data_IF_265165000291
#
_entry.id   IF_265165000291
#
_cell.length_a   1.000
_cell.length_b   1.000
_cell.length_c   1.000
_cell.angle_alpha   90.00
_cell.angle_beta   90.00
_cell.angle_gamma   90.00
#
_symmetry.space_group_name_H-M   'P 1'
#
loop_
_entity.id
_entity.type
_entity.pdbx_description
1 polymer ?
#
# COMPACT_ATOMS: atom_id res chain seq x y z
N UNK A 1 -80.01 -45.72 12.64
CA UNK A 1 -78.88 -46.14 13.18
C UNK A 1 -77.53 -45.75 12.68
N UNK A 2 -76.81 -45.08 13.97
CA UNK A 2 -75.08 -44.51 13.23
C UNK A 2 -75.21 -43.37 12.29
N UNK A 3 -74.81 -42.27 13.32
CA UNK A 3 -73.74 -41.26 13.44
C UNK A 3 -72.78 -42.12 13.96
N UNK A 4 -71.26 -41.43 12.92
CA UNK A 4 -70.02 -41.86 13.36
C UNK A 4 -69.12 -41.15 12.50
N UNK A 5 -68.44 -39.90 13.05
CA UNK A 5 -67.58 -39.10 13.06
C UNK A 5 -66.89 -38.35 11.73
N UNK A 6 -67.09 -37.04 11.65
CA UNK A 6 -66.89 -36.72 10.53
C UNK A 6 -65.86 -35.19 11.82
N UNK A 7 -64.47 -35.67 12.09
CA UNK A 7 -64.38 -34.32 13.18
C UNK A 7 -62.71 -34.52 13.50
N UNK A 8 -62.11 -35.47 13.18
CA UNK A 8 -60.62 -35.55 13.46
C UNK A 8 -59.41 -34.92 12.51
N UNK A 9 -60.32 -34.63 11.34
CA UNK A 9 -58.37 -34.79 10.27
C UNK A 9 -58.77 -33.00 9.75
N UNK A 10 -58.87 -32.10 9.84
CA UNK A 10 -58.65 -30.77 10.04
C UNK A 10 -57.86 -29.96 10.61
N UNK A 11 -57.07 -30.80 11.97
CA UNK A 11 -56.19 -29.94 12.97
C UNK A 11 -54.81 -30.20 13.07
N UNK A 12 -54.48 -31.82 12.13
CA UNK A 12 -53.50 -31.50 12.16
C UNK A 12 -52.81 -31.15 10.91
N UNK A 13 -53.20 -30.28 10.05
CA UNK A 13 -53.00 -29.91 8.54
C UNK A 13 -52.45 -28.63 8.90
N UNK A 14 -52.95 -27.57 9.94
CA UNK A 14 -52.69 -26.38 10.29
C UNK A 14 -51.48 -26.17 10.92
N UNK A 15 -50.91 -27.26 11.79
CA UNK A 15 -49.72 -26.85 12.51
C UNK A 15 -48.12 -27.27 12.18
N UNK A 16 -48.47 -28.20 10.63
CA UNK A 16 -46.94 -28.34 10.16
C UNK A 16 -47.09 -27.20 8.74
N UNK A 17 -47.51 -26.27 8.53
CA UNK A 17 -47.52 -25.09 7.56
C UNK A 17 -46.70 -23.83 8.47
N UNK A 18 -47.35 -23.60 10.01
CA UNK A 18 -46.66 -22.72 10.37
C UNK A 18 -45.02 -22.83 10.96
N UNK A 19 -44.71 -23.94 11.12
CA UNK A 19 -43.39 -24.02 11.05
C UNK A 19 -41.96 -24.17 9.89
N UNK A 20 -42.83 -24.57 8.76
CA UNK A 20 -41.93 -24.19 7.48
C UNK A 20 -42.03 -22.88 6.97
N UNK A 21 -42.58 -21.44 7.95
CA UNK A 21 -42.31 -20.15 6.93
C UNK A 21 -41.78 -19.65 8.50
N UNK A 22 -40.62 -20.37 9.48
CA UNK A 22 -40.09 -19.63 10.65
C UNK A 22 -38.32 -19.76 10.24
N UNK A 23 -38.54 -20.81 9.06
CA UNK A 23 -36.81 -21.04 8.66
C UNK A 23 -36.31 -20.64 7.40
N UNK A 24 -37.35 -19.86 7.23
CA UNK A 24 -36.87 -18.48 5.66
C UNK A 24 -36.32 -17.36 6.09
N UNK A 25 -36.18 -17.24 7.72
CA UNK A 25 -35.60 -15.98 7.84
C UNK A 25 -34.49 -15.64 8.49
N UNK A 26 -33.62 -16.68 8.26
CA UNK A 26 -32.21 -16.95 8.92
C UNK A 26 -31.50 -16.91 7.99
N UNK A 27 -31.30 -16.31 6.97
CA UNK A 27 -29.86 -16.14 5.74
C UNK A 27 -30.69 -14.91 5.23
N UNK A 28 -30.42 -14.24 5.37
CA UNK A 28 -30.01 -13.02 4.94
C UNK A 28 -28.64 -12.53 5.12
N UNK A 29 -27.72 -12.48 3.99
CA UNK A 29 -26.29 -12.21 4.14
C UNK A 29 -26.11 -11.01 4.40
N UNK A 30 -25.44 -10.91 5.83
CA UNK A 30 -25.00 -10.15 6.85
C UNK A 30 -24.96 -8.99 5.64
N UNK A 31 -25.83 -8.13 5.96
CA UNK A 31 -25.37 -6.50 5.32
C UNK A 31 -24.40 -5.97 6.58
N UNK A 32 -22.88 -5.89 5.86
CA UNK A 32 -22.16 -5.23 6.45
C UNK A 32 -22.31 -4.16 6.86
N UNK A 33 -22.49 -4.13 8.09
CA UNK A 33 -23.08 -2.95 9.01
C UNK A 33 -21.86 -2.00 8.89
N UNK A 34 -21.92 -0.82 7.96
CA UNK A 34 -21.19 0.28 7.76
C UNK A 34 -20.94 1.10 8.58
N UNK A 35 -19.54 0.82 9.50
CA UNK A 35 -18.99 1.59 10.85
C UNK A 35 -19.60 2.91 9.95
N UNK A 36 -20.57 3.96 10.76
CA UNK A 36 -21.11 5.01 10.75
C UNK A 36 -19.89 6.47 10.36
N UNK A 37 -18.94 6.20 11.43
CA UNK A 37 -17.74 7.10 11.52
C UNK A 37 -16.77 6.99 10.23
N UNK A 38 -16.45 5.78 9.59
CA UNK A 38 -15.81 5.65 8.67
C UNK A 38 -16.80 6.30 7.37
N UNK A 39 -17.99 6.03 7.38
CA UNK A 39 -18.68 7.27 6.35
C UNK A 39 -18.51 8.30 6.19
N UNK A 40 -18.49 8.92 7.43
CA UNK A 40 -18.43 10.81 7.90
C UNK A 40 -16.84 10.74 7.73
N UNK A 41 -16.35 10.29 7.65
CA UNK A 41 -14.22 10.26 7.47
C UNK A 41 -14.56 10.35 6.16
N UNK A 42 -14.86 9.47 5.08
CA UNK A 42 -14.69 9.47 3.96
C UNK A 42 -15.37 10.81 3.14
N UNK A 43 -16.90 11.29 3.83
CA UNK A 43 -17.38 12.01 3.08
C UNK A 43 -16.69 13.82 3.47
N UNK A 44 -16.71 14.17 5.28
CA UNK A 44 -16.15 14.92 5.89
C UNK A 44 -14.71 15.34 5.48
N UNK A 45 -13.51 14.67 5.84
CA UNK A 45 -12.51 14.84 5.50
C UNK A 45 -11.38 14.38 4.46
N UNK A 46 -12.55 13.71 3.56
CA UNK A 46 -11.75 12.82 1.97
C UNK A 46 -12.65 13.38 1.29
N UNK A 47 -13.45 14.44 1.75
CA UNK A 47 -14.35 14.52 0.81
C UNK A 47 -14.99 14.06 -0.50
N UNK A 48 -15.33 12.37 -0.47
CA UNK A 48 -15.90 11.91 -1.32
C UNK A 48 -17.32 11.69 -1.63
N UNK A 49 -17.60 11.74 -2.75
CA UNK A 49 -18.69 11.71 -3.48
C UNK A 49 -19.25 10.29 -2.76
N UNK A 50 -21.25 10.16 -2.82
CA UNK A 50 -21.71 8.91 -2.57
C UNK A 50 -21.60 8.08 -3.58
N UNK A 51 -20.89 8.05 -4.97
CA UNK A 51 -21.00 7.27 -5.85
C UNK A 51 -19.12 6.77 -5.73
N UNK A 52 -18.12 7.10 -5.46
CA UNK A 52 -16.64 6.87 -4.95
C UNK A 52 -16.66 6.11 -3.79
N UNK A 53 -17.56 6.50 -2.36
CA UNK A 53 -17.93 5.44 -1.74
C UNK A 53 -19.06 4.34 -2.27
N UNK A 54 -19.40 4.04 -2.81
CA UNK A 54 -20.18 2.88 -3.43
C UNK A 54 -19.06 2.26 -3.89
N UNK A 55 -18.19 2.26 -4.73
CA UNK A 55 -16.90 2.45 -5.72
C UNK A 55 -16.28 1.57 -4.55
N UNK A 56 -15.70 2.42 -3.49
CA UNK A 56 -15.01 1.72 -2.12
C UNK A 56 -15.50 0.30 -1.71
N UNK A 57 -16.95 0.29 -1.78
CA UNK A 57 -17.38 -0.85 -0.83
C UNK A 57 -17.77 -2.33 -1.22
N UNK A 58 -17.78 -1.65 -3.15
CA UNK A 58 -17.71 -2.79 -4.35
C UNK A 58 -16.17 -3.62 -4.39
N UNK A 59 -15.26 -3.25 -3.62
CA UNK A 59 -13.53 -3.53 -3.80
C UNK A 59 -13.18 -2.71 -4.95
N UNK A 60 -13.75 -1.75 -5.61
CA UNK A 60 -12.92 -0.48 -6.77
C UNK A 60 -12.21 0.07 -5.64
N UNK A 61 -10.89 0.39 -5.81
CA UNK A 61 -10.18 1.36 -5.20
C UNK A 61 -10.16 2.53 -6.18
N UNK A 62 -10.74 4.00 -4.54
CA UNK A 62 -10.71 5.43 -5.29
C UNK A 62 -8.87 6.04 -4.37
N UNK A 63 -8.82 6.89 -5.71
CA UNK A 63 -7.70 7.61 -5.36
C UNK A 63 -7.92 9.04 -5.24
N UNK A 64 -7.45 10.17 -4.68
CA UNK A 64 -7.81 11.52 -4.79
C UNK A 64 -6.63 12.41 -3.98
N UNK A 65 -6.20 13.38 -4.90
CA UNK A 65 -5.26 13.99 -4.31
C UNK A 65 -5.94 15.28 -3.64
N UNK A 66 -5.47 15.52 -2.34
CA UNK A 66 -5.81 16.29 -1.11
C UNK A 66 -5.56 17.82 -1.01
N UNK A 67 -5.79 19.19 -0.92
CA UNK A 67 -5.14 20.57 -1.10
C UNK A 67 -4.36 20.11 0.36
N UNK A 68 -3.02 19.92 -0.14
CA UNK A 68 -1.63 20.57 0.95
C UNK A 68 -1.54 21.63 1.30
N UNK A 69 -0.69 21.70 2.73
CA UNK A 69 -0.79 23.25 3.19
C UNK A 69 0.58 23.76 2.62
N UNK A 70 1.17 23.31 1.70
CA UNK A 70 2.60 24.15 0.64
C UNK A 70 2.00 23.34 -0.06
N UNK A 71 2.78 23.88 -1.37
CA UNK A 71 2.87 23.94 -3.35
C UNK A 71 4.00 22.75 -2.83
N UNK A 72 5.04 22.28 -2.35
CA UNK A 72 5.99 21.63 -2.16
C UNK A 72 5.53 20.26 -1.72
N UNK A 73 4.23 20.28 -0.99
CA UNK A 73 3.38 18.64 -0.83
C UNK A 73 2.66 18.39 -1.80
N UNK A 74 2.68 16.65 -2.03
CA UNK A 74 1.76 16.49 -2.82
C UNK A 74 1.21 15.08 -1.47
N UNK A 75 -0.62 15.67 -1.17
CA UNK A 75 -0.97 14.76 -0.67
C UNK A 75 -2.31 13.98 -1.13
N UNK A 76 -1.90 13.05 -0.82
CA UNK A 76 -2.36 11.38 -1.98
C UNK A 76 -3.41 10.90 -0.34
N UNK A 77 -4.53 10.67 -0.78
CA UNK A 77 -5.59 9.45 0.18
C UNK A 77 -6.02 8.64 -1.10
N UNK A 78 -5.85 7.18 -0.80
CA UNK A 78 -6.10 6.13 -1.39
C UNK A 78 -7.30 5.53 -0.77
N UNK A 79 -8.05 4.37 -1.05
CA UNK A 79 -9.22 3.51 -0.33
C UNK A 79 -9.80 2.65 -0.79
N UNK A 80 -9.65 1.40 -0.61
CA UNK A 80 -10.34 0.33 -0.78
C UNK A 80 -11.38 -0.74 -0.03
N UNK A 81 -12.22 -1.16 -0.21
CA UNK A 81 -13.00 -2.21 0.46
C UNK A 81 -12.11 -3.50 0.61
N UNK A 82 -11.51 -4.68 0.67
CA UNK A 82 -10.55 -6.23 1.53
C UNK A 82 -12.14 -6.91 2.09
N UNK A 83 -12.12 -7.83 1.24
CA UNK A 83 -12.68 -8.77 1.96
C UNK A 83 -12.00 -9.91 2.32
N UNK A 84 -11.39 -9.29 3.68
CA UNK A 84 -10.48 -9.90 4.36
C UNK A 84 -10.32 -9.39 6.04
N UNK A 85 -9.61 -10.64 6.81
CA UNK A 85 -9.87 -9.75 7.73
C UNK A 85 -8.36 -9.09 7.92
N UNK A 86 -8.22 -8.17 8.96
CA UNK A 86 -6.90 -7.15 8.78
C UNK A 86 -5.53 -8.11 9.15
N UNK A 87 -5.49 -9.30 10.10
CA UNK A 87 -4.72 -10.24 10.14
C UNK A 87 -3.69 -10.77 9.00
N UNK A 88 -4.92 -10.98 7.86
CA UNK A 88 -4.85 -11.62 6.15
C UNK A 88 -3.92 -10.75 5.49
N UNK A 89 -4.01 -8.89 5.64
CA UNK A 89 -3.82 -8.41 5.21
C UNK A 89 -1.87 -8.05 5.69
N UNK A 90 -2.01 -7.98 7.06
CA UNK A 90 -0.39 -7.91 7.54
C UNK A 90 0.30 -8.98 7.62
N UNK A 91 -0.28 -10.87 7.72
CA UNK A 91 0.83 -11.56 6.75
C UNK A 91 1.22 -11.74 5.34
N UNK A 92 -0.06 -11.13 4.43
CA UNK A 92 -0.07 -10.82 3.06
C UNK A 92 1.52 -9.83 2.89
N UNK A 93 1.40 -8.44 3.47
CA UNK A 93 2.23 -6.82 3.80
C UNK A 93 3.70 -7.58 4.15
N UNK A 94 3.68 -8.67 5.28
CA UNK A 94 5.17 -9.28 5.87
C UNK A 94 5.67 -10.34 4.82
N UNK A 95 4.81 -11.18 3.95
CA UNK A 95 5.26 -11.85 3.34
C UNK A 95 6.05 -11.35 1.67
N UNK A 96 7.52 -11.01 2.36
CA UNK A 96 8.28 -10.65 1.58
C UNK A 96 8.71 -11.36 0.21
N UNK A 97 8.42 -12.93 0.29
CA UNK A 97 8.77 -13.74 -1.19
C UNK A 97 7.54 -13.82 -2.14
N UNK A 98 6.53 -13.40 -1.40
CA UNK A 98 5.32 -13.14 -2.39
C UNK A 98 5.00 -11.43 -3.13
N UNK A 99 5.75 -10.78 -2.30
CA UNK A 99 5.53 -9.75 -2.81
C UNK A 99 6.87 -9.54 -3.88
N UNK A 100 7.98 -9.96 -3.87
CA UNK A 100 8.92 -9.85 -4.63
C UNK A 100 8.39 -10.31 -6.15
N UNK A 101 7.36 -11.16 -6.25
CA UNK A 101 6.61 -11.99 -7.44
C UNK A 101 5.72 -10.85 -8.33
N UNK A 102 5.40 -10.02 -7.66
CA UNK A 102 4.32 -8.86 -7.79
C UNK A 102 5.37 -7.46 -8.71
N UNK A 103 5.12 -7.41 -10.27
CA UNK A 103 5.78 -6.87 -11.16
C UNK A 103 6.43 -5.56 -10.93
N UNK A 104 5.43 -4.53 -9.66
CA UNK A 104 5.73 -4.04 -9.48
C UNK A 104 6.81 -3.21 -8.12
N UNK A 105 7.23 -4.56 -7.98
CA UNK A 105 8.70 -4.47 -6.66
C UNK A 105 9.91 -4.91 -7.59
N UNK A 106 10.89 -4.07 -8.10
CA UNK A 106 12.12 -4.31 -8.48
C UNK A 106 12.90 -4.93 -7.67
N UNK A 107 13.24 -4.29 -6.45
CA UNK A 107 14.26 -5.05 -5.23
C UNK A 107 12.74 -5.11 -4.14
N UNK A 108 13.16 -5.66 -3.20
CA UNK A 108 12.38 -5.88 -2.08
C UNK A 108 13.26 -6.86 -1.07
N UNK A 109 13.51 -6.65 -0.03
CA UNK A 109 13.75 -7.16 1.28
C UNK A 109 14.18 -6.52 2.68
N UNK A 110 14.47 -6.92 3.25
CA UNK A 110 14.55 -7.02 5.09
C UNK A 110 16.25 -6.77 4.85
N UNK A 111 16.57 -5.66 5.78
CA UNK A 111 17.97 -5.12 6.49
C UNK A 111 18.18 -6.00 7.04
N UNK A 112 19.40 -6.83 7.61
CA UNK A 112 20.07 -7.37 8.66
C UNK A 112 20.27 -6.45 10.10
N UNK A 113 20.11 -7.06 11.30
CA UNK A 113 20.61 -6.20 12.39
C UNK A 113 21.64 -6.66 13.17
N UNK A 114 22.94 -5.81 12.47
CA UNK A 114 22.97 -4.12 11.97
C UNK A 114 22.90 -4.42 10.44
N UNK A 115 22.50 -3.28 9.85
CA UNK A 115 22.43 -3.06 8.58
C UNK A 115 23.82 -3.24 7.67
N UNK A 116 24.16 -3.95 6.48
CA UNK A 116 25.76 -4.55 6.11
C UNK A 116 25.34 -4.38 4.24
N UNK A 117 26.26 -3.63 3.97
CA UNK A 117 26.54 -3.43 2.09
C UNK A 117 25.52 -4.70 1.59
N UNK A 118 25.68 -6.29 2.25
CA UNK A 118 25.38 -7.35 1.59
C UNK A 118 23.81 -7.10 1.55
N UNK A 119 22.89 -6.58 1.88
CA UNK A 119 21.77 -6.33 2.50
C UNK A 119 20.98 -5.34 1.05
N UNK A 120 22.18 -4.50 0.18
CA UNK A 120 21.27 -3.88 -0.63
C UNK A 120 22.59 -4.69 -1.97
N UNK A 121 22.26 -6.01 -2.02
CA UNK A 121 23.24 -6.51 -3.36
C UNK A 121 21.77 -6.11 -4.73
N UNK A 122 20.53 -6.26 -4.43
CA UNK A 122 19.79 -6.19 -5.14
C UNK A 122 19.38 -4.97 -5.88
N UNK A 123 20.19 -3.83 -5.27
CA UNK A 123 19.29 -2.29 -4.76
C UNK A 123 20.65 -1.62 -6.57
N UNK A 124 20.09 -1.24 -7.36
CA UNK A 124 20.99 -0.93 -8.53
C UNK A 124 20.56 0.05 -9.46
N UNK A 125 20.70 0.87 -9.75
CA UNK A 125 20.17 1.69 -10.81
C UNK A 125 20.50 0.95 -12.26
N UNK A 126 19.97 1.13 -13.22
CA UNK A 126 20.31 0.68 -15.00
C UNK A 126 20.92 1.38 -15.87
N UNK A 127 21.40 1.41 -16.51
CA UNK A 127 22.48 2.22 -17.59
C UNK A 127 22.14 3.09 -18.06
N UNK A 128 20.35 3.31 -18.05
CA UNK A 128 19.77 4.96 -18.76
C UNK A 128 19.30 5.75 -17.59
N UNK A 129 19.24 5.18 -16.25
CA UNK A 129 19.39 5.49 -15.06
C UNK A 129 20.72 6.55 -14.52
N UNK A 130 22.16 5.44 -15.12
CA UNK A 130 23.03 6.25 -14.69
C UNK A 130 23.10 6.88 -15.48
N UNK A 131 23.40 6.86 -17.01
CA UNK A 131 23.04 8.36 -17.93
C UNK A 131 22.86 9.66 -17.53
N UNK A 132 21.51 9.72 -16.65
CA UNK A 132 20.56 10.48 -16.39
C UNK A 132 21.63 10.98 -15.38
N UNK A 133 21.96 10.26 -14.28
CA UNK A 133 22.85 10.66 -13.18
C UNK A 133 24.19 11.58 -13.68
N UNK A 134 25.22 10.94 -14.76
CA UNK A 134 25.93 11.70 -15.00
C UNK A 134 25.64 13.27 -15.53
N UNK A 135 24.59 13.53 -15.90
CA UNK A 135 24.17 14.82 -16.78
C UNK A 135 23.21 15.70 -15.44
N UNK A 136 23.32 14.93 -13.99
CA UNK A 136 22.61 16.45 -12.95
C UNK A 136 23.97 16.93 -12.90
N UNK A 137 23.08 18.23 -12.03
CA UNK A 137 23.77 19.46 -11.79
C UNK A 137 22.73 19.63 -10.40
N UNK A 138 23.56 20.40 -9.26
CA UNK A 138 22.43 20.75 -8.86
C UNK A 138 21.43 22.01 -9.10
N UNK A 139 19.94 21.16 -8.64
CA UNK A 139 18.86 22.05 -9.13
C UNK A 139 18.11 21.93 -10.75
N UNK A 140 19.27 20.68 -11.07
CA UNK A 140 18.65 20.22 -12.37
C UNK A 140 18.97 18.61 -12.83
N UNK A 141 18.15 17.76 -11.91
CA UNK A 141 18.15 16.13 -11.80
C UNK A 141 17.01 16.34 -12.22
N UNK A 142 16.87 14.61 -12.80
CA UNK A 142 15.50 14.12 -13.12
C UNK A 142 15.69 13.44 -11.51
N UNK A 143 16.74 13.05 -10.67
CA UNK A 143 16.42 12.28 -9.45
C UNK A 143 16.52 13.03 -8.41
N UNK A 144 15.83 13.22 -7.47
CA UNK A 144 16.02 14.47 -6.07
C UNK A 144 17.06 13.91 -5.56
N UNK A 145 18.09 14.53 -5.61
CA UNK A 145 18.99 14.17 -4.85
C UNK A 145 19.55 15.62 -3.84
N UNK A 146 20.21 15.65 -3.01
CA UNK A 146 20.57 16.76 -2.50
C UNK A 146 22.27 17.42 -2.80
N UNK A 147 22.53 18.56 -3.54
CA UNK A 147 23.74 19.33 -4.06
C UNK A 147 25.07 18.46 -3.74
N UNK A 148 25.11 18.17 -2.40
CA UNK A 148 25.85 17.87 -2.12
C UNK A 148 26.59 16.17 -2.03
N UNK A 149 25.42 14.99 -3.14
CA UNK A 149 25.35 14.01 -2.89
C UNK A 149 25.62 14.10 -4.82
N UNK A 150 25.16 15.05 -5.38
CA UNK A 150 25.55 15.14 -6.86
C UNK A 150 27.26 15.88 -6.67
N UNK A 151 27.79 16.45 -6.11
CA UNK A 151 29.02 17.06 -6.11
C UNK A 151 30.00 15.66 -5.43
N UNK A 152 29.19 14.70 -5.14
CA UNK A 152 30.30 13.58 -4.21
C UNK A 152 30.21 12.46 -5.61
N UNK A 153 28.95 12.60 -6.55
CA UNK A 153 28.82 11.67 -7.09
C UNK A 153 29.76 11.78 -8.50
N UNK A 154 29.86 13.12 -8.90
CA UNK A 154 30.95 13.46 -9.65
C UNK A 154 32.32 13.47 -9.48
N UNK A 155 32.80 13.68 -8.45
CA UNK A 155 33.83 13.74 -8.29
C UNK A 155 34.23 12.27 -7.85
N UNK A 156 33.41 11.56 -7.69
CA UNK A 156 33.95 9.90 -7.21
C UNK A 156 34.10 9.14 -8.15
N UNK A 157 33.34 8.99 -9.20
CA UNK A 157 33.00 8.10 -10.28
C UNK A 157 33.87 8.56 -11.88
N UNK A 158 34.67 7.72 -12.07
CA UNK A 158 35.40 8.00 -13.48
C UNK A 158 34.32 7.63 -14.69
N UNK A 159 33.79 9.02 -14.86
CA UNK A 159 32.86 9.06 -16.35
C UNK A 159 33.16 8.18 -17.46
N UNK A 160 34.73 8.26 -17.68
CA UNK A 160 34.85 7.67 -18.87
C UNK A 160 35.37 6.16 -18.87
N UNK A 161 35.30 5.33 -17.56
CA UNK A 161 35.74 3.57 -17.36
C UNK A 161 34.25 2.86 -17.86
N UNK A 162 34.93 1.77 -18.36
CA UNK A 162 34.09 0.53 -18.93
C UNK A 162 33.29 -0.05 -17.76
N UNK A 163 33.78 0.52 -16.53
CA UNK A 163 32.95 -0.35 -15.29
C UNK A 163 32.19 0.58 -14.64
N UNK A 164 31.78 2.15 -15.37
CA UNK A 164 31.65 3.31 -14.54
C UNK A 164 29.92 2.95 -13.87
N UNK A 165 29.03 1.93 -14.70
CA UNK A 165 27.60 1.24 -14.16
C UNK A 165 28.15 1.13 -12.48
N UNK A 166 29.40 -0.10 -12.46
CA UNK A 166 29.59 -0.63 -11.41
C UNK A 166 30.35 0.37 -9.94
N UNK A 167 30.45 1.28 -10.44
CA UNK A 167 31.02 2.26 -9.53
C UNK A 167 29.99 3.08 -9.17
N UNK A 168 29.16 3.36 -10.05
CA UNK A 168 27.93 4.03 -9.62
C UNK A 168 27.23 3.59 -8.50
N UNK A 169 26.80 2.02 -8.47
CA UNK A 169 26.15 1.50 -8.43
C UNK A 169 27.04 0.81 -6.60
N UNK A 170 28.29 1.08 -6.67
CA UNK A 170 28.87 1.18 -5.32
C UNK A 170 28.92 1.61 -4.32
N UNK A 171 28.85 3.16 -5.45
CA UNK A 171 28.70 4.44 -4.31
C UNK A 171 27.19 4.36 -3.59
N UNK A 172 26.31 4.36 -4.58
CA UNK A 172 25.07 4.61 -4.40
C UNK A 172 25.18 3.49 -3.04
N UNK A 173 25.00 2.46 -3.10
CA UNK A 173 24.86 1.26 -2.06
C UNK A 173 25.32 1.70 -0.67
N UNK A 174 26.69 2.33 -1.06
CA UNK A 174 27.64 2.55 0.39
C UNK A 174 26.42 3.37 1.07
N UNK A 175 26.33 4.92 0.20
CA UNK A 175 25.76 6.11 0.44
C UNK A 175 24.13 6.09 1.05
N UNK A 176 23.85 4.67 0.30
CA UNK A 176 22.44 4.37 1.67
C UNK A 176 22.10 3.63 2.68
N UNK A 177 23.30 2.84 2.36
CA UNK A 177 23.80 2.05 3.61
C UNK A 177 23.90 3.32 4.80
N UNK A 178 25.37 4.16 4.63
CA UNK A 178 25.68 5.46 5.61
C UNK A 178 24.74 6.19 6.58
N UNK A 179 23.43 6.63 5.09
CA UNK A 179 22.39 7.68 5.67
C UNK A 179 21.64 6.02 6.06
N UNK A 180 21.39 4.89 6.20
CA UNK A 180 20.38 3.84 6.83
C UNK A 180 21.11 4.41 8.49
N UNK A 181 22.18 4.17 8.61
CA UNK A 181 22.85 4.21 9.94
C UNK A 181 22.82 5.24 10.60
N UNK A 182 23.03 6.02 9.81
CA UNK A 182 23.07 7.80 10.52
C UNK A 182 21.56 7.93 10.81
N UNK A 183 20.36 7.76 10.45
CA UNK A 183 18.83 7.65 10.82
C UNK A 183 18.91 7.02 11.72
N UNK A 184 19.38 5.95 11.85
CA UNK A 184 19.01 4.92 13.17
C UNK A 184 19.72 5.50 14.56
N UNK A 185 20.49 6.12 14.11
CA UNK A 185 21.33 6.90 15.35
C UNK A 185 20.54 7.97 15.60
N UNK A 186 20.19 9.13 15.08
CA UNK A 186 19.94 10.51 14.74
C UNK A 186 18.72 10.94 14.16
N UNK A 187 17.71 9.97 13.89
CA UNK A 187 16.26 10.29 13.74
C UNK A 187 16.54 10.92 12.41
N UNK A 188 15.47 11.74 12.27
CA UNK A 188 14.73 12.48 11.22
C UNK A 188 16.17 13.58 11.13
N UNK A 189 17.12 14.43 11.47
CA UNK A 189 18.16 15.04 11.61
C UNK A 189 18.68 14.94 10.70
N UNK A 190 19.20 13.46 10.16
CA UNK A 190 20.22 13.44 8.91
C UNK A 190 19.48 13.48 7.70
N UNK A 191 18.02 13.61 7.73
CA UNK A 191 17.37 13.82 6.30
C UNK A 191 17.93 15.34 5.12
N UNK A 192 17.93 14.68 4.16
CA UNK A 192 18.56 15.90 3.21
C UNK A 192 17.69 16.65 3.14
N UNK A 193 18.43 18.14 2.81
CA UNK A 193 17.27 19.72 2.63
C UNK A 193 17.28 19.04 1.31
N UNK A 194 16.21 19.02 0.49
CA UNK A 194 16.11 19.42 -1.02
C UNK A 194 15.76 20.81 -1.62
N UNK A 195 16.51 21.66 -1.60
CA UNK A 195 16.38 22.53 -2.39
C UNK A 195 17.15 22.97 -3.66
N UNK A 196 15.44 22.25 -4.25
CA UNK A 196 15.30 22.85 -5.68
C UNK A 196 14.38 23.78 -6.09
#
# INVERSE_FOLDING_TARGET
MQNVKKGAMIRSVMTTAALLALIAAAALPGASQSNPDLQIFFRQDMGLSQDQIAAIRSGQAVAKTMPSRTPAEVFLVGAVYIHAVPESYLQFARDFDRLRKLPNYLALGVFSNPPQLSDLKGFSFDSDEIKALKKCTPGDCELQMPASSIEELHRSIDWSSADVDEQVNQLLQKTVLQRLLAYQREGNQVLGVYND
#
